data_IF_652946694155
#
_entry.id   IF_652946694155
#
_cell.length_a   1.000
_cell.length_b   1.000
_cell.length_c   1.000
_cell.angle_alpha   90.00
_cell.angle_beta   90.00
_cell.angle_gamma   90.00
#
_symmetry.space_group_name_H-M   'P 1'
#
loop_
_entity.id
_entity.type
_entity.pdbx_description
1 polymer ?
#
# COMPACT_ATOMS: atom_id res chain seq x y z
N UNK A 1 -14.17 19.63 3.33
CA UNK A 1 -13.22 18.06 3.38
C UNK A 1 -11.46 18.40 3.27
N UNK A 2 -10.96 18.48 4.64
CA UNK A 2 -9.44 18.80 4.55
C UNK A 2 -9.23 17.32 3.17
N UNK A 3 -8.28 17.02 2.32
CA UNK A 3 -7.85 15.48 1.85
C UNK A 3 -6.79 15.37 2.99
N UNK A 4 -6.45 14.32 3.45
CA UNK A 4 -5.81 13.88 3.76
C UNK A 4 -4.54 13.82 2.99
N UNK A 5 -2.85 13.59 3.35
CA UNK A 5 -2.27 13.69 2.60
C UNK A 5 -1.90 12.25 2.78
N UNK A 6 -1.72 11.53 1.35
CA UNK A 6 -1.49 10.34 1.41
C UNK A 6 0.26 10.19 2.23
N UNK A 7 -0.03 8.94 2.69
CA UNK A 7 0.86 8.39 3.49
C UNK A 7 1.30 6.69 2.87
N UNK A 8 2.96 7.03 2.58
CA UNK A 8 3.48 5.97 2.10
C UNK A 8 3.26 4.51 3.02
N UNK A 9 2.81 3.00 2.38
CA UNK A 9 2.56 1.51 3.74
C UNK A 9 3.14 0.88 2.44
N UNK A 10 3.64 -0.33 3.08
CA UNK A 10 3.77 -1.36 2.87
C UNK A 10 2.72 -2.48 3.39
N UNK A 11 2.37 -3.55 2.37
CA UNK A 11 1.68 -4.06 2.32
C UNK A 11 2.52 -5.35 2.74
N UNK A 12 1.65 -6.39 3.79
CA UNK A 12 2.37 -7.58 4.10
C UNK A 12 1.76 -8.72 3.80
N UNK A 13 2.16 -9.74 3.43
CA UNK A 13 1.42 -10.88 2.21
C UNK A 13 1.77 -12.18 3.50
N UNK A 14 0.90 -13.49 3.73
CA UNK A 14 0.68 -14.18 4.84
C UNK A 14 1.15 -15.42 3.92
N UNK A 15 1.94 -15.17 2.89
CA UNK A 15 3.28 -15.49 2.12
C UNK A 15 4.83 -15.52 2.18
N UNK A 16 4.95 -14.48 2.87
CA UNK A 16 5.99 -13.75 3.62
C UNK A 16 6.30 -12.65 2.30
N UNK A 17 5.66 -12.65 1.14
CA UNK A 17 5.60 -11.37 0.12
C UNK A 17 5.51 -9.66 0.60
N UNK A 18 5.72 -8.82 0.82
CA UNK A 18 5.62 -7.26 0.92
C UNK A 18 5.66 -6.72 0.09
N UNK A 19 4.41 -5.62 -0.66
CA UNK A 19 4.45 -4.68 -1.55
C UNK A 19 4.68 -3.04 -1.01
N UNK A 20 5.44 -2.70 -1.13
CA UNK A 20 5.76 -1.29 -1.02
C UNK A 20 5.09 -0.29 -1.79
N UNK A 21 4.38 0.13 -0.78
CA UNK A 21 3.52 1.36 -1.99
C UNK A 21 3.86 3.08 -1.52
N UNK A 22 5.12 3.30 -2.33
CA UNK A 22 5.29 4.48 -1.77
C UNK A 22 4.28 6.27 -2.79
N UNK A 23 3.40 6.33 -3.12
CA UNK A 23 2.58 7.19 -3.84
C UNK A 23 1.43 6.33 -3.64
N UNK A 24 0.16 7.59 -4.13
CA UNK A 24 -0.92 6.66 -4.68
C UNK A 24 -0.98 6.09 -5.53
N UNK A 25 -0.30 6.36 -6.97
CA UNK A 25 -0.28 6.21 -7.98
C UNK A 25 -0.04 4.43 -8.31
N UNK A 26 1.18 3.96 -7.16
CA UNK A 26 1.00 2.46 -7.16
C UNK A 26 0.33 1.87 -6.90
N UNK A 27 -0.66 2.17 -6.40
CA UNK A 27 -1.92 1.41 -5.75
C UNK A 27 -3.11 1.68 -6.46
N UNK A 28 -4.01 0.33 -7.11
CA UNK A 28 -5.37 0.86 -7.47
C UNK A 28 -6.05 -0.66 -6.63
N UNK A 29 -7.68 -0.29 -6.65
CA UNK A 29 -8.32 -1.19 -6.31
C UNK A 29 -9.37 -0.97 -7.38
N UNK A 30 -9.92 -2.07 -7.58
CA UNK A 30 -11.19 -1.84 -8.40
C UNK A 30 -12.30 -2.42 -7.89
N UNK A 31 -13.64 -1.25 -7.71
CA UNK A 31 -15.19 -1.64 -7.08
C UNK A 31 -15.49 -2.72 -7.30
N UNK A 32 -15.10 -3.18 -8.20
CA UNK A 32 -16.25 -4.98 -8.19
C UNK A 32 -14.60 -5.71 -7.98
N UNK A 33 -13.37 -5.92 -8.11
CA UNK A 33 -12.38 -6.50 -7.85
C UNK A 33 -12.14 -7.30 -6.27
N UNK A 34 -12.03 -8.22 -6.11
CA UNK A 34 -11.39 -8.74 -4.90
C UNK A 34 -9.61 -8.85 -4.91
N UNK A 35 -9.55 -7.61 -5.61
CA UNK A 35 -8.02 -7.30 -6.27
C UNK A 35 -7.53 -6.17 -5.73
N UNK A 36 -6.32 -5.98 -5.00
CA UNK A 36 -5.53 -4.90 -4.97
C UNK A 36 -3.92 -4.95 -5.78
N UNK A 37 -4.40 -4.05 -7.16
CA UNK A 37 -3.04 -4.02 -7.82
C UNK A 37 -1.81 -2.93 -7.28
N UNK A 38 -0.47 -3.03 -7.27
CA UNK A 38 0.48 -2.75 -6.56
C UNK A 38 1.07 -2.62 -7.99
N UNK A 39 1.99 -1.49 -8.26
CA UNK A 39 2.14 -1.18 -9.86
C UNK A 39 3.82 -0.52 -8.80
N UNK A 40 5.03 -0.94 -9.56
CA UNK A 40 6.53 -1.07 -9.27
C UNK A 40 7.22 0.16 -10.45
N UNK A 41 8.16 0.61 -10.22
CA UNK A 41 8.95 1.55 -10.97
C UNK A 41 9.51 0.45 -12.03
N UNK A 42 10.07 -0.65 -11.99
CA UNK A 42 10.08 -1.72 -12.81
C UNK A 42 8.69 -1.80 -13.91
N UNK A 43 7.64 -1.32 -14.05
CA UNK A 43 6.79 -1.60 -14.50
C UNK A 43 5.95 -2.86 -14.60
N UNK A 44 6.40 -3.91 -13.61
CA UNK A 44 5.85 -4.58 -12.79
C UNK A 44 4.86 -4.52 -11.85
N UNK A 45 3.61 -5.08 -11.82
CA UNK A 45 2.32 -4.95 -10.80
C UNK A 45 2.14 -6.51 -10.20
N UNK A 46 2.08 -6.35 -9.08
CA UNK A 46 1.43 -7.66 -8.01
C UNK A 46 -0.14 -7.14 -7.75
N UNK A 47 -0.77 -8.59 -8.49
CA UNK A 47 -2.35 -8.68 -8.33
C UNK A 47 -2.76 -8.96 -6.58
N UNK A 48 -2.77 -8.43 -5.47
CA UNK A 48 -2.52 -9.01 -4.64
C UNK A 48 -4.26 -9.14 -4.19
N UNK A 49 -4.61 -10.59 -3.29
CA UNK A 49 -6.33 -10.45 -2.63
C UNK A 49 -6.18 -10.36 -1.90
N UNK A 50 -7.17 -9.33 -1.35
CA UNK A 50 -7.47 -9.04 -0.09
C UNK A 50 -7.47 -9.80 1.36
N UNK A 51 -7.67 -11.20 1.10
CA UNK A 51 -7.63 -12.11 1.88
C UNK A 51 -5.55 -12.68 2.17
N UNK A 52 -5.10 -12.46 1.13
CA UNK A 52 -3.80 -12.58 1.37
C UNK A 52 -2.92 -11.56 2.59
N UNK A 53 -3.94 -10.82 2.42
CA UNK A 53 -3.11 -9.47 3.21
C UNK A 53 -2.82 -9.81 5.23
N UNK A 54 -1.83 -9.74 5.37
CA UNK A 54 -1.61 -10.29 6.70
C UNK A 54 -2.00 -8.63 7.64
N UNK A 55 -1.40 -7.96 7.27
CA UNK A 55 -0.42 -6.89 8.25
C UNK A 55 -0.31 -5.63 6.60
N UNK A 56 -0.91 -4.28 6.88
CA UNK A 56 -0.44 -3.20 6.44
C UNK A 56 0.15 -2.11 7.65
N UNK A 57 1.11 -1.98 6.92
CA UNK A 57 2.23 -0.78 7.60
C UNK A 57 2.53 0.44 7.55
N UNK A 58 2.28 1.42 7.99
CA UNK A 58 2.41 2.82 7.52
C UNK A 58 3.56 3.08 7.53
N UNK A 59 4.80 3.52 6.69
CA UNK A 59 6.02 4.64 7.17
C UNK A 59 6.16 5.61 7.92
N UNK A 60 5.97 5.47 8.90
CA UNK A 60 5.83 7.04 9.85
C UNK A 60 6.97 7.61 10.25
N UNK A 61 7.75 8.28 8.72
CA UNK A 61 8.48 9.39 8.70
C UNK A 61 7.92 10.53 9.61
N UNK A 62 7.73 10.31 10.61
CA UNK A 62 7.37 11.17 11.28
C UNK A 62 7.25 12.68 11.39
N UNK A 63 6.14 13.49 11.10
CA UNK A 63 5.98 14.40 10.68
C UNK A 63 5.67 14.97 12.71
N UNK A 64 5.90 14.65 13.40
CA UNK A 64 5.82 14.83 14.39
C UNK A 64 6.84 14.99 15.41
N UNK A 65 7.48 16.08 15.38
CA UNK A 65 8.06 16.83 16.82
C UNK A 65 7.62 15.81 18.14
N UNK A 66 8.34 15.20 18.89
CA UNK A 66 8.08 14.95 20.02
C UNK A 66 8.85 15.89 21.09
N UNK A 67 7.71 17.00 21.62
CA UNK A 67 8.35 17.85 23.12
C UNK A 67 8.44 17.07 23.72
#
# INVERSE_FOLDING_TARGET
MAERPFVPFTIHLVDGGEAHVPTVDHVSVTATGNRVFVSYDDGKYDAIRPLMISRVTVDENLNGSGS
#
